data_IF_076943385844
#
_entry.id   IF_076943385844
#
_cell.length_a   1.000
_cell.length_b   1.000
_cell.length_c   1.000
_cell.angle_alpha   90.00
_cell.angle_beta   90.00
_cell.angle_gamma   90.00
#
_symmetry.space_group_name_H-M   'P 1'
#
loop_
_entity.id
_entity.type
_entity.pdbx_description
1 polymer ?
#
# COMPACT_ATOMS: atom_id res chain seq x y z
N UNK A 1 7.05 31.46 -47.42
CA UNK A 1 7.81 30.96 -46.24
C UNK A 1 8.85 30.88 -46.46
N UNK A 2 10.22 31.33 -45.95
CA UNK A 2 11.58 31.36 -46.26
C UNK A 2 12.25 30.20 -45.84
N UNK A 3 13.08 29.72 -45.88
CA UNK A 3 13.74 28.15 -45.46
C UNK A 3 14.39 28.47 -43.97
N UNK A 4 14.41 29.85 -43.68
CA UNK A 4 15.20 30.38 -42.59
C UNK A 4 14.16 30.12 -41.11
N UNK A 5 12.46 30.13 -41.88
CA UNK A 5 11.64 30.13 -40.68
C UNK A 5 11.33 28.63 -40.66
N UNK A 6 11.28 27.93 -41.83
CA UNK A 6 11.42 26.22 -41.39
C UNK A 6 12.53 25.76 -40.38
N UNK A 7 13.74 26.44 -40.29
CA UNK A 7 14.62 25.82 -39.92
C UNK A 7 14.14 26.10 -38.22
N UNK A 8 14.10 27.46 -37.94
CA UNK A 8 13.57 27.78 -36.52
C UNK A 8 12.22 26.98 -36.28
N UNK A 9 11.95 26.86 -37.01
CA UNK A 9 10.42 25.84 -36.57
C UNK A 9 11.07 24.55 -36.32
N UNK A 10 12.12 23.69 -37.07
CA UNK A 10 12.96 22.69 -36.55
C UNK A 10 13.32 22.65 -35.26
N UNK A 11 14.17 23.84 -35.19
CA UNK A 11 14.64 24.39 -33.91
C UNK A 11 14.04 24.03 -32.86
N UNK A 12 12.80 24.93 -33.19
CA UNK A 12 12.07 25.09 -32.04
C UNK A 12 11.11 23.29 -31.57
N UNK A 13 10.85 22.61 -32.43
CA UNK A 13 10.38 21.47 -32.52
C UNK A 13 11.61 20.36 -31.31
N UNK A 14 12.57 20.63 -32.11
CA UNK A 14 13.95 19.70 -31.76
C UNK A 14 13.95 19.83 -30.08
N UNK A 15 14.37 21.48 -29.46
CA UNK A 15 14.39 21.92 -28.41
C UNK A 15 12.80 21.55 -27.53
N UNK A 16 12.06 21.65 -27.67
CA UNK A 16 10.65 20.71 -27.49
C UNK A 16 10.64 19.36 -27.06
N UNK A 17 11.23 18.76 -27.53
CA UNK A 17 11.06 17.39 -27.79
C UNK A 17 12.05 17.03 -26.62
N UNK A 18 13.38 17.53 -26.56
CA UNK A 18 14.52 17.48 -26.10
C UNK A 18 13.97 18.01 -24.38
N UNK A 19 13.59 19.06 -24.32
CA UNK A 19 12.39 19.65 -23.10
C UNK A 19 11.55 18.68 -22.57
N UNK A 20 10.35 17.90 -22.94
CA UNK A 20 9.99 17.07 -22.77
C UNK A 20 10.59 15.66 -22.38
N UNK A 21 11.66 15.16 -23.19
CA UNK A 21 12.79 13.97 -22.47
C UNK A 21 13.13 14.16 -21.28
N UNK A 22 13.49 15.37 -21.34
CA UNK A 22 14.69 15.53 -20.10
C UNK A 22 13.63 16.05 -18.61
N UNK A 23 12.52 16.14 -19.11
CA UNK A 23 11.44 16.23 -17.64
C UNK A 23 10.67 15.15 -17.63
N UNK A 24 10.63 13.99 -18.52
CA UNK A 24 10.07 12.69 -18.29
C UNK A 24 9.43 12.62 -16.79
N UNK A 25 10.49 12.54 -16.32
CA UNK A 25 10.30 12.46 -14.58
C UNK A 25 9.55 13.60 -13.75
N UNK A 26 8.62 14.41 -14.51
CA UNK A 26 7.74 15.00 -13.76
C UNK A 26 7.12 14.45 -13.87
N UNK A 27 6.56 13.69 -15.17
CA UNK A 27 5.32 13.27 -15.02
C UNK A 27 5.39 11.50 -14.47
N UNK A 28 6.36 11.26 -14.09
CA UNK A 28 5.96 10.00 -13.21
C UNK A 28 5.20 10.12 -11.92
N UNK A 29 4.78 8.96 -11.90
CA UNK A 29 3.38 9.04 -11.20
C UNK A 29 4.09 8.65 -9.71
N UNK A 30 4.16 9.82 -8.34
CA UNK A 30 4.69 9.76 -7.30
C UNK A 30 4.94 7.84 -6.85
N UNK A 31 5.80 7.63 -6.05
CA UNK A 31 5.85 6.03 -5.94
C UNK A 31 5.63 5.93 -4.57
N UNK A 32 4.63 4.97 -4.00
CA UNK A 32 4.06 4.86 -2.66
C UNK A 32 4.79 4.00 -2.13
N UNK A 33 5.67 4.87 -1.06
CA UNK A 33 6.74 4.35 -0.34
C UNK A 33 6.17 3.50 1.72
N UNK A 34 6.34 1.97 1.22
CA UNK A 34 5.78 1.78 2.35
C UNK A 34 6.45 1.44 3.18
N UNK A 35 6.28 1.53 4.57
CA UNK A 35 7.22 1.31 6.05
C UNK A 35 6.57 0.49 6.25
N UNK A 36 7.22 -0.58 7.19
CA UNK A 36 6.28 -1.36 8.32
C UNK A 36 7.32 -1.16 10.01
N UNK A 37 6.89 -1.06 10.83
CA UNK A 37 7.29 -0.95 12.36
C UNK A 37 6.88 -2.05 12.70
N UNK A 38 7.35 -3.07 13.31
CA UNK A 38 6.91 -3.47 14.65
C UNK A 38 7.37 -3.35 16.12
N UNK A 39 6.62 -3.15 17.06
CA UNK A 39 6.66 -2.87 17.96
C UNK A 39 6.39 -3.50 18.93
N UNK A 40 6.78 -4.01 19.87
CA UNK A 40 7.16 -5.10 21.18
C UNK A 40 6.33 -4.49 22.46
N UNK A 41 5.69 -3.40 22.10
CA UNK A 41 5.13 -2.99 23.18
C UNK A 41 3.47 -2.74 22.78
N UNK A 42 2.73 -2.87 23.56
CA UNK A 42 1.11 -3.39 23.85
C UNK A 42 1.02 -1.93 23.63
N UNK A 43 0.40 -1.83 22.42
CA UNK A 43 -0.35 -0.80 22.03
C UNK A 43 -2.26 -0.56 22.02
N UNK A 44 -2.76 -0.43 22.51
CA UNK A 44 -4.34 -0.19 22.45
C UNK A 44 -4.31 0.19 20.90
N UNK A 45 -5.07 -1.06 20.30
CA UNK A 45 -5.66 -1.00 18.63
C UNK A 45 -7.08 -1.21 19.20
N UNK A 46 -8.09 -0.29 18.08
CA UNK A 46 -9.14 -0.28 18.24
C UNK A 46 -9.51 -1.30 17.19
N UNK A 47 -9.50 -2.62 17.77
CA UNK A 47 -9.39 -4.32 16.55
C UNK A 47 -11.31 -4.09 16.63
N UNK A 48 -11.62 -4.92 15.38
CA UNK A 48 -13.09 -5.21 15.10
C UNK A 48 -13.41 -5.91 16.45
N UNK A 49 -14.83 -6.07 16.64
CA UNK A 49 -15.14 -6.94 18.00
C UNK A 49 -15.12 -8.09 17.75
N UNK A 50 -14.64 -9.17 18.47
CA UNK A 50 -14.47 -10.62 17.89
C UNK A 50 -13.14 -11.02 16.83
N UNK A 51 -12.55 -10.12 16.84
CA UNK A 51 -11.15 -10.83 16.40
C UNK A 51 -10.82 -11.72 17.38
N UNK A 52 -9.54 -12.72 16.65
CA UNK A 52 -8.76 -13.35 17.55
C UNK A 52 -7.52 -12.96 18.23
N UNK A 53 -7.39 -13.51 19.67
CA UNK A 53 -6.20 -12.83 20.31
C UNK A 53 -5.06 -12.82 19.38
N UNK A 54 -4.08 -12.10 19.28
CA UNK A 54 -3.00 -11.76 18.78
C UNK A 54 -1.50 -12.19 19.05
N UNK A 55 -0.82 -13.18 18.77
CA UNK A 55 0.66 -14.13 19.09
C UNK A 55 1.58 -12.71 18.63
N UNK A 56 1.72 -12.37 17.62
CA UNK A 56 2.46 -11.30 17.58
C UNK A 56 2.56 -10.28 18.05
N UNK A 57 3.99 -9.31 17.47
CA UNK A 57 3.66 -7.88 18.09
C UNK A 57 2.89 -7.07 16.63
N UNK A 58 2.13 -6.15 17.23
CA UNK A 58 1.62 -5.49 16.51
C UNK A 58 2.74 -4.91 15.52
N UNK A 59 1.96 -4.86 14.40
CA UNK A 59 2.78 -4.58 12.83
C UNK A 59 2.30 -3.29 12.34
N UNK A 60 3.17 -2.06 12.50
CA UNK A 60 2.74 -0.67 11.99
C UNK A 60 2.98 -0.72 10.61
N UNK A 61 1.97 0.33 10.15
CA UNK A 61 2.86 0.66 8.25
C UNK A 61 1.95 1.75 8.38
N UNK A 62 3.66 2.67 7.57
CA UNK A 62 3.16 3.83 7.70
C UNK A 62 3.41 4.40 5.98
N UNK A 63 2.90 5.35 5.93
CA UNK A 63 3.16 5.72 3.95
C UNK A 63 3.95 6.78 4.04
N UNK A 64 4.84 7.55 2.90
CA UNK A 64 5.25 8.93 3.17
C UNK A 64 4.37 10.16 3.09
N UNK A 65 3.25 9.63 2.44
CA UNK A 65 1.79 10.74 2.32
C UNK A 65 1.02 9.89 2.88
N UNK A 66 -0.03 11.24 2.90
CA UNK A 66 -1.62 10.42 3.33
C UNK A 66 -2.29 9.77 2.19
N UNK A 67 -2.44 8.46 1.98
CA UNK A 67 -3.38 7.39 1.03
C UNK A 67 -4.67 7.33 1.16
N UNK A 68 -5.68 7.64 0.13
CA UNK A 68 -6.79 7.45 0.22
C UNK A 68 -7.22 5.99 -0.42
N UNK A 69 -7.00 4.85 0.75
CA UNK A 69 -6.58 2.99 0.65
C UNK A 69 -8.12 2.94 0.34
N UNK A 70 -8.42 2.46 -1.07
CA UNK A 70 -9.71 1.64 -1.78
C UNK A 70 -9.53 0.69 -1.79
N UNK A 71 -8.13 -0.61 -1.23
CA UNK A 71 -8.18 -1.84 -1.01
C UNK A 71 -7.16 -2.00 -0.31
N UNK A 72 -6.82 -3.23 0.96
CA UNK A 72 -5.56 -3.67 1.78
C UNK A 72 -5.88 -5.24 1.53
N UNK A 73 -4.86 -5.75 1.09
CA UNK A 73 -4.51 -6.76 1.70
C UNK A 73 -3.54 -7.67 2.23
N UNK A 74 -3.71 -8.90 2.83
CA UNK A 74 -2.43 -8.98 3.43
C UNK A 74 -2.42 -10.35 3.43
N UNK A 75 -1.49 -11.26 2.64
CA UNK A 75 -0.99 -12.79 2.18
C UNK A 75 0.04 -13.31 2.94
N UNK A 76 0.00 -14.49 3.10
CA UNK A 76 1.20 -15.33 3.93
C UNK A 76 2.22 -15.45 2.77
N UNK A 77 3.65 -15.17 2.94
CA UNK A 77 4.22 -15.08 1.35
C UNK A 77 3.95 -16.55 0.77
N UNK A 78 4.22 -17.38 1.39
CA UNK A 78 4.03 -18.86 1.18
C UNK A 78 2.65 -19.17 0.61
N UNK A 79 1.58 -18.87 0.55
CA UNK A 79 0.52 -18.87 0.00
C UNK A 79 0.92 -18.11 -0.96
N UNK A 80 1.24 -16.73 -1.41
CA UNK A 80 1.62 -16.17 -2.84
C UNK A 80 2.31 -16.70 -3.33
N UNK A 81 3.39 -17.49 -3.16
CA UNK A 81 4.72 -18.93 -4.07
C UNK A 81 3.72 -19.74 -4.04
N UNK A 82 3.05 -20.40 -3.45
CA UNK A 82 2.64 -21.77 -3.94
C UNK A 82 1.44 -21.48 -5.09
N UNK A 83 0.58 -20.97 -4.87
CA UNK A 83 -0.94 -20.74 -5.05
C UNK A 83 -0.89 -19.42 -6.12
N UNK A 84 -1.48 -18.96 -7.53
CA UNK A 84 -2.07 -17.91 -8.28
C UNK A 84 -2.85 -17.10 -7.90
N UNK A 85 -3.68 -17.69 -6.55
CA UNK A 85 -5.11 -17.15 -6.25
C UNK A 85 -4.81 -16.91 -4.38
N UNK A 86 -3.87 -16.46 -4.18
CA UNK A 86 -3.71 -16.89 -2.58
C UNK A 86 -4.80 -15.87 -1.79
N UNK A 87 -5.03 -16.73 -0.98
CA UNK A 87 -6.08 -16.29 0.40
C UNK A 87 -5.55 -14.81 0.84
N UNK A 88 -6.79 -13.68 1.20
CA UNK A 88 -5.83 -13.03 1.95
C UNK A 88 -6.22 -13.33 3.36
N UNK A 89 -5.67 -13.19 3.99
CA UNK A 89 -5.67 -13.38 5.90
C UNK A 89 -6.46 -12.00 6.70
N UNK A 90 -6.38 -10.96 5.79
CA UNK A 90 -7.12 -9.71 5.48
C UNK A 90 -7.19 -8.81 4.35
N UNK A 91 -8.53 -8.44 4.32
CA UNK A 91 -9.00 -7.86 2.79
C UNK A 91 -10.23 -6.26 3.38
N UNK A 92 -9.58 -5.62 3.51
CA UNK A 92 -10.35 -4.55 3.69
C UNK A 92 -10.72 -3.37 2.23
N UNK A 93 -12.18 -3.49 1.47
CA UNK A 93 -12.18 -2.19 0.61
C UNK A 93 -12.69 -1.29 0.85
N UNK A 94 -12.91 -0.33 0.19
CA UNK A 94 -13.72 1.16 0.22
C UNK A 94 -14.61 0.98 -1.02
N UNK A 95 -16.07 1.34 -0.94
CA UNK A 95 -17.04 1.24 -1.91
C UNK A 95 -16.55 3.32 -2.71
N UNK A 96 -16.62 3.75 -1.78
CA UNK A 96 -16.26 5.51 -2.16
C UNK A 96 -15.56 6.16 -1.14
N UNK A 97 -15.75 6.31 0.15
CA UNK A 97 -15.30 7.27 1.02
C UNK A 97 -14.24 7.06 1.62
N UNK A 98 -13.18 6.71 1.01
CA UNK A 98 -11.38 6.13 1.87
C UNK A 98 -11.22 7.29 2.50
N UNK A 99 -11.12 7.41 4.09
CA UNK A 99 -10.40 8.31 4.44
C UNK A 99 -8.53 8.53 4.02
N UNK A 100 -8.37 9.85 3.68
CA UNK A 100 -6.81 9.61 3.83
C UNK A 100 -6.03 9.22 4.92
N UNK A 101 -5.07 8.24 4.65
CA UNK A 101 -4.43 7.58 5.98
C UNK A 101 -3.09 7.59 5.61
N UNK A 102 -2.31 8.54 7.07
CA UNK A 102 -0.75 7.77 6.65
C UNK A 102 -0.02 6.69 7.20
N UNK A 103 -1.00 6.46 8.27
CA UNK A 103 -0.61 4.98 8.92
C UNK A 103 -1.67 4.19 9.57
N UNK A 104 -1.66 2.72 9.27
CA UNK A 104 -2.50 2.00 10.55
C UNK A 104 -1.82 1.15 11.06
N UNK A 105 -2.79 0.21 11.40
CA UNK A 105 -2.23 -1.00 12.37
C UNK A 105 -2.87 -2.42 12.09
N UNK A 106 -1.97 -3.23 11.79
CA UNK A 106 -2.78 -4.56 10.85
C UNK A 106 -3.94 -4.89 12.33
N UNK A 107 -4.77 -5.56 11.46
CA UNK A 107 -6.10 -6.10 11.85
C UNK A 107 -7.32 -4.68 12.72
N UNK A 108 -6.54 -3.52 12.65
CA UNK A 108 -7.31 -1.88 13.05
C UNK A 108 -8.37 -1.52 12.53
N UNK A 109 -9.32 -0.99 12.96
CA UNK A 109 -10.23 -0.07 11.94
C UNK A 109 -9.98 0.91 11.58
N UNK A 110 -9.94 0.77 10.10
CA UNK A 110 -9.30 1.89 8.93
C UNK A 110 -10.66 2.63 8.89
N UNK A 111 -10.76 3.92 9.13
CA UNK A 111 -12.16 4.76 8.66
C UNK A 111 -12.26 4.72 7.17
N UNK A 112 -13.60 4.63 6.82
CA UNK A 112 -14.41 4.64 5.51
C UNK A 112 -13.74 3.03 4.87
N UNK A 113 -12.91 2.34 5.53
CA UNK A 113 -12.98 0.88 5.02
C UNK A 113 -14.05 -0.52 5.84
N UNK A 114 -14.07 -1.64 4.96
CA UNK A 114 -14.92 -2.68 5.68
C UNK A 114 -13.85 -3.56 4.91
N UNK A 115 -14.53 -4.81 5.67
CA UNK A 115 -13.62 -6.40 5.48
C UNK A 115 -14.66 -6.53 3.93
N UNK A 116 -13.94 -7.05 2.86
CA UNK A 116 -14.53 -7.33 1.42
C UNK A 116 -15.90 -7.98 1.63
N UNK A 117 -15.06 -9.24 2.70
CA UNK A 117 -16.55 -10.65 2.88
C UNK A 117 -16.87 -9.80 3.92
N UNK A 118 -18.22 -9.89 4.39
CA UNK A 118 -18.94 -9.35 5.74
C UNK A 118 -18.84 -10.39 6.64
N UNK A 119 -18.48 -9.64 7.77
CA UNK A 119 -17.73 -10.51 9.22
C UNK A 119 -16.63 -10.98 8.74
N UNK A 120 -16.05 -10.68 7.91
CA UNK A 120 -13.97 -11.38 7.71
C UNK A 120 -14.21 -10.74 9.00
N UNK A 121 -13.01 -11.87 9.78
CA UNK A 121 -12.12 -10.85 10.73
C UNK A 121 -10.88 -10.89 10.59
N UNK A 122 -10.02 -10.56 10.56
CA UNK A 122 -7.94 -10.36 10.77
C UNK A 122 -7.61 -11.56 11.19
N UNK A 123 -7.25 -12.54 10.56
CA UNK A 123 -6.13 -13.73 11.28
C UNK A 123 -5.42 -13.13 11.65
N UNK A 124 -4.83 -14.08 12.89
CA UNK A 124 -3.72 -13.40 13.64
C UNK A 124 -2.45 -13.53 12.78
N UNK A 125 -1.44 -12.85 12.95
CA UNK A 125 -0.15 -13.45 12.21
C UNK A 125 0.39 -14.31 13.09
N UNK A 126 1.21 -14.94 12.60
CA UNK A 126 2.27 -16.05 13.31
C UNK A 126 3.55 -15.24 13.69
N UNK A 127 4.44 -15.15 14.98
CA UNK A 127 5.48 -15.04 14.80
C UNK A 127 5.92 -15.53 14.07
N UNK A 128 7.25 -14.92 13.52
CA UNK A 128 8.46 -15.23 11.95
C UNK A 128 7.82 -15.34 11.23
N UNK A 129 6.46 -15.29 11.10
CA UNK A 129 5.67 -15.36 9.96
C UNK A 129 6.02 -13.91 8.72
N UNK A 130 6.49 -14.48 7.29
CA UNK A 130 6.32 -13.64 6.32
C UNK A 130 5.18 -13.61 5.41
N UNK A 131 4.90 -12.09 5.48
CA UNK A 131 3.70 -11.46 4.69
C UNK A 131 3.73 -10.57 3.98
N UNK A 132 3.01 -10.50 2.74
CA UNK A 132 3.22 -9.41 2.23
C UNK A 132 1.85 -8.32 1.80
N UNK A 133 2.22 -7.33 2.14
CA UNK A 133 1.01 -6.08 2.41
C UNK A 133 0.66 -5.84 0.81
N UNK A 134 -0.11 -5.84 0.31
CA UNK A 134 -1.23 -5.31 -1.02
C UNK A 134 -1.86 -4.16 -0.70
N UNK A 135 -1.57 -2.73 -1.10
CA UNK A 135 -2.67 -1.60 -1.24
C UNK A 135 -3.04 -1.03 -2.34
N UNK A 136 -3.97 -0.71 -2.55
CA UNK A 136 -4.75 -0.12 -3.46
C UNK A 136 -4.88 1.09 -3.11
N UNK A 137 -4.63 2.33 -3.59
CA UNK A 137 -5.38 4.12 -3.34
C UNK A 137 -5.48 4.13 -4.55
N UNK A 138 -6.51 4.64 -5.36
CA UNK A 138 -7.57 4.79 -6.70
C UNK A 138 -6.42 4.00 -7.87
N UNK A 139 -5.71 5.04 -8.83
CA UNK A 139 -5.13 3.95 -9.90
C UNK A 139 -4.00 3.77 -9.29
N UNK A 140 -3.40 4.11 -7.94
CA UNK A 140 -2.20 4.10 -7.73
C UNK A 140 -2.11 2.32 -6.86
N UNK A 141 -1.22 1.26 -6.90
CA UNK A 141 -0.74 -0.16 -6.51
C UNK A 141 0.09 0.23 -5.65
N UNK A 142 0.26 -0.72 -4.41
CA UNK A 142 1.67 -0.70 -4.27
C UNK A 142 1.72 -2.05 -3.29
N UNK A 143 3.00 -2.93 -3.17
CA UNK A 143 3.31 -4.34 -2.47
C UNK A 143 4.35 -3.95 -1.71
N UNK A 144 4.72 -4.47 -0.07
CA UNK A 144 5.74 -4.30 0.60
C UNK A 144 5.45 -5.92 1.62
N UNK A 145 6.79 -6.39 1.72
CA UNK A 145 6.96 -7.79 2.35
C UNK A 145 7.70 -7.42 3.94
N UNK A 146 7.04 -8.18 4.46
CA UNK A 146 7.08 -7.34 5.65
C UNK A 146 7.30 -9.03 7.00
N UNK A 147 7.92 -9.02 7.97
CA UNK A 147 8.15 -9.67 9.01
C UNK A 147 7.32 -9.76 9.84
N UNK A 148 6.86 -10.40 10.44
CA UNK A 148 5.84 -10.33 12.05
C UNK A 148 6.61 -10.58 12.91
N UNK A 149 7.29 -9.54 13.70
CA UNK A 149 8.25 -9.92 14.45
C UNK A 149 7.31 -10.84 15.85
N UNK A 150 7.96 -11.26 16.40
CA UNK A 150 7.67 -11.63 17.81
C UNK A 150 7.27 -11.35 19.10
N UNK A 151 6.19 -11.63 19.53
CA UNK A 151 5.96 -10.50 20.85
C UNK A 151 7.57 -10.60 22.05
N UNK A 152 7.55 -10.19 22.20
CA UNK A 152 8.84 -10.50 23.52
C UNK A 152 8.10 -10.03 24.58
N UNK A 153 7.72 -11.40 25.56
CA UNK A 153 7.69 -11.22 27.10
C UNK A 153 7.94 -10.24 27.56
#
# INVERSE_FOLDING_TARGET
MTTKNWALIAAAVVLGAISLYLNRDWFAAEEIQISHRSSPRPVPVARQRGAAPETAAPVFFGFNRKLQLTEVKVFPLSAVETNKYPHPIWHLVSDSNSVPVKSFIYGSRIPGMRPAVKGALPEPLQPGGKYQLRIKAGPLAAQHDFEAAPRRR
#
